data_IF_740117053224
#
_entry.id   IF_740117053224
#
_cell.length_a   1.000
_cell.length_b   1.000
_cell.length_c   1.000
_cell.angle_alpha   90.00
_cell.angle_beta   90.00
_cell.angle_gamma   90.00
#
_symmetry.space_group_name_H-M   'P 1'
#
loop_
_entity.id
_entity.type
_entity.pdbx_description
1 polymer ?
#
# COMPACT_ATOMS: atom_id res chain seq x y z
N UNK A 1 19.51 18.58 11.32
CA UNK A 1 18.20 18.09 11.17
C UNK A 1 16.76 18.62 11.09
N UNK A 2 15.84 18.68 10.37
CA UNK A 2 14.70 19.67 10.19
C UNK A 2 13.31 18.75 10.99
N UNK A 3 12.63 19.44 12.21
CA UNK A 3 11.51 18.36 12.61
C UNK A 3 10.08 19.21 11.28
N UNK A 4 9.63 17.79 10.92
CA UNK A 4 8.62 18.11 10.17
C UNK A 4 6.82 17.16 11.26
N UNK A 5 5.35 17.78 10.40
CA UNK A 5 4.80 16.59 11.42
C UNK A 5 3.93 16.39 10.31
N UNK A 6 3.24 15.40 10.74
CA UNK A 6 2.43 14.79 9.87
C UNK A 6 0.76 13.84 10.35
N UNK A 7 -0.18 14.66 10.05
CA UNK A 7 -1.53 14.71 10.65
C UNK A 7 -2.18 12.60 10.14
N UNK A 8 -1.96 12.15 10.69
CA UNK A 8 -2.53 10.57 10.85
C UNK A 8 -3.75 10.60 11.56
N UNK A 9 -4.91 9.62 11.05
CA UNK A 9 -5.86 8.92 11.82
C UNK A 9 -5.59 8.90 13.64
N UNK A 10 -4.45 8.21 13.47
CA UNK A 10 -3.95 8.15 14.90
C UNK A 10 -3.42 9.05 15.82
N UNK A 11 -3.53 9.82 15.17
CA UNK A 11 -2.79 11.38 16.20
C UNK A 11 -1.70 12.18 15.11
N UNK A 12 -0.95 13.67 15.64
CA UNK A 12 0.23 13.81 14.85
C UNK A 12 1.21 13.32 15.30
N UNK A 13 2.02 12.51 14.00
CA UNK A 13 3.52 12.38 13.99
C UNK A 13 4.65 13.00 14.07
N UNK A 14 5.47 13.47 14.95
CA UNK A 14 6.68 14.26 14.86
C UNK A 14 7.59 13.44 13.93
N UNK A 15 8.45 13.68 13.40
CA UNK A 15 9.90 13.09 12.38
C UNK A 15 10.91 14.32 12.48
N UNK A 16 11.95 13.90 11.84
CA UNK A 16 13.22 14.36 11.82
C UNK A 16 13.70 14.37 10.27
N UNK A 17 13.85 14.99 9.44
CA UNK A 17 14.64 14.70 8.04
C UNK A 17 16.11 15.80 8.31
N UNK A 18 17.22 14.81 7.36
CA UNK A 18 18.12 15.63 6.95
C UNK A 18 18.05 16.34 5.66
N UNK A 19 19.47 16.75 5.16
CA UNK A 19 18.97 17.82 3.56
C UNK A 19 18.34 16.55 2.89
N UNK A 20 17.57 16.56 1.85
CA UNK A 20 17.31 15.62 0.87
C UNK A 20 18.01 15.38 -0.66
N UNK A 21 18.99 14.74 -0.71
CA UNK A 21 19.46 14.28 -1.60
C UNK A 21 18.42 12.84 -2.26
N UNK A 22 18.26 13.68 -3.70
CA UNK A 22 17.53 12.37 -4.21
C UNK A 22 18.15 11.08 -5.26
N UNK A 23 19.74 11.46 -5.16
CA UNK A 23 20.79 10.06 -6.15
C UNK A 23 20.85 9.16 -4.53
N UNK A 24 20.95 9.61 -3.28
CA UNK A 24 21.22 9.15 -2.08
C UNK A 24 20.32 8.36 -1.15
N UNK A 25 20.75 7.32 -0.80
CA UNK A 25 19.85 5.93 -0.20
C UNK A 25 19.23 6.81 1.29
N UNK A 26 17.98 6.54 1.76
CA UNK A 26 17.74 6.94 3.26
C UNK A 26 17.33 5.90 3.64
N UNK A 27 17.92 6.51 5.23
CA UNK A 27 18.00 5.45 6.34
C UNK A 27 17.05 6.11 7.17
N UNK A 28 16.25 4.98 7.71
CA UNK A 28 14.99 5.47 8.55
C UNK A 28 15.07 4.95 10.33
N UNK A 29 15.49 5.72 10.91
CA UNK A 29 15.72 5.37 12.19
C UNK A 29 13.96 5.03 12.94
N UNK A 30 13.90 3.57 13.77
CA UNK A 30 12.82 3.72 14.14
C UNK A 30 13.26 3.40 15.70
N UNK A 31 12.50 4.23 16.86
CA UNK A 31 12.59 4.53 18.18
C UNK A 31 11.68 3.15 18.70
N UNK A 32 12.36 2.19 19.26
CA UNK A 32 11.54 1.61 20.11
C UNK A 32 10.35 2.26 21.19
N UNK A 33 9.16 0.79 21.41
CA UNK A 33 7.95 1.05 22.02
C UNK A 33 8.20 2.61 22.79
N UNK A 34 8.95 2.63 24.00
CA UNK A 34 9.12 3.64 24.93
C UNK A 34 10.59 4.79 25.00
N UNK A 35 10.63 5.06 23.75
CA UNK A 35 11.65 5.49 23.06
C UNK A 35 11.67 6.57 22.21
N UNK A 36 12.20 7.45 22.12
CA UNK A 36 11.65 9.13 21.04
C UNK A 36 13.35 8.76 20.42
N UNK A 37 13.32 9.84 18.97
CA UNK A 37 14.14 9.99 18.12
C UNK A 37 15.27 10.69 18.97
N UNK A 38 15.76 11.05 20.20
CA UNK A 38 16.96 11.04 21.24
C UNK A 38 17.90 9.55 20.96
N UNK A 39 17.25 8.80 21.23
CA UNK A 39 17.67 7.56 21.35
C UNK A 39 18.97 7.48 20.19
N UNK A 40 18.82 8.20 19.52
CA UNK A 40 20.01 7.69 17.93
C UNK A 40 20.90 9.51 18.05
N UNK A 41 20.85 10.19 18.29
CA UNK A 41 21.91 11.44 19.38
C UNK A 41 23.23 11.27 18.69
N UNK A 42 23.23 10.19 19.03
CA UNK A 42 25.18 9.68 18.91
C UNK A 42 25.54 8.92 17.09
N UNK A 43 24.39 8.83 16.99
CA UNK A 43 24.29 7.84 15.55
C UNK A 43 24.31 8.57 14.18
N UNK A 44 22.89 9.43 14.33
CA UNK A 44 22.65 10.71 13.18
C UNK A 44 23.76 11.43 12.59
N UNK A 45 24.82 12.09 13.52
CA UNK A 45 26.06 13.14 12.75
C UNK A 45 26.84 11.48 11.94
N UNK A 46 27.03 10.32 12.40
CA UNK A 46 27.43 9.58 11.56
C UNK A 46 26.82 9.14 10.29
N UNK A 47 26.09 9.23 10.23
CA UNK A 47 24.98 9.00 9.03
C UNK A 47 24.52 10.30 8.22
N UNK A 48 24.75 11.26 8.45
CA UNK A 48 23.28 12.43 8.30
C UNK A 48 24.32 12.83 7.06
N UNK A 49 25.84 13.22 6.75
CA UNK A 49 26.77 13.25 5.55
C UNK A 49 26.66 12.50 4.71
N UNK A 50 26.32 11.61 4.55
CA UNK A 50 26.21 9.93 3.55
C UNK A 50 25.05 9.56 3.02
N UNK A 51 24.29 9.93 3.85
CA UNK A 51 23.22 9.42 3.53
C UNK A 51 21.60 10.27 4.07
N UNK A 52 20.62 10.12 3.27
CA UNK A 52 19.35 11.01 4.19
C UNK A 52 19.13 10.27 5.17
N UNK A 53 18.89 11.42 6.15
CA UNK A 53 18.29 10.28 7.27
C UNK A 53 17.13 11.13 7.96
N UNK A 54 16.32 9.63 8.47
CA UNK A 54 14.66 9.77 9.24
C UNK A 54 14.71 9.70 10.21
N UNK A 55 14.00 10.01 11.25
CA UNK A 55 13.59 9.55 12.34
C UNK A 55 12.07 10.09 12.87
N UNK A 56 11.61 9.71 13.44
CA UNK A 56 10.30 9.95 13.93
C UNK A 56 10.12 9.54 15.45
N UNK A 57 9.13 10.02 15.99
CA UNK A 57 9.11 9.83 17.60
C UNK A 57 7.60 9.00 17.39
N UNK A 58 7.49 7.77 17.65
CA UNK A 58 6.23 6.85 17.53
C UNK A 58 5.52 7.01 18.46
N UNK A 59 4.19 7.87 18.35
CA UNK A 59 3.27 7.32 19.22
C UNK A 59 2.94 5.94 19.54
N UNK A 60 3.29 5.44 20.75
CA UNK A 60 2.50 4.44 21.23
C UNK A 60 1.26 3.31 20.47
N UNK A 61 0.78 4.42 20.53
CA UNK A 61 -0.87 3.47 19.43
C UNK A 61 -0.23 3.35 17.83
N UNK A 62 0.52 4.40 17.42
CA UNK A 62 1.38 3.27 16.27
C UNK A 62 1.78 2.44 15.50
N UNK A 63 2.18 1.50 16.76
CA UNK A 63 2.86 0.49 15.95
C UNK A 63 1.82 -0.73 15.77
N UNK A 64 0.14 -0.63 16.03
CA UNK A 64 -0.54 -1.15 15.78
C UNK A 64 -1.65 -0.48 14.50
N UNK A 65 -1.35 0.63 14.02
CA UNK A 65 -1.41 1.10 12.86
C UNK A 65 -0.98 1.04 11.71
N UNK A 66 -1.40 -0.06 10.66
CA UNK A 66 -0.62 -0.47 9.36
C UNK A 66 -0.75 0.24 8.33
N UNK A 67 -1.75 0.98 8.68
CA UNK A 67 -1.71 2.48 7.64
C UNK A 67 -0.36 3.84 7.98
N UNK A 68 0.31 3.45 9.11
CA UNK A 68 1.32 4.34 9.44
C UNK A 68 2.48 4.24 8.55
N UNK A 69 2.85 3.30 8.15
CA UNK A 69 3.96 3.13 7.32
C UNK A 69 3.44 3.20 5.84
N UNK A 70 2.69 3.70 5.43
CA UNK A 70 2.37 3.90 3.80
C UNK A 70 2.36 5.33 3.97
N UNK A 71 1.91 6.54 5.33
CA UNK A 71 1.83 7.63 5.22
C UNK A 71 3.43 8.64 5.27
N UNK A 72 4.47 7.94 5.30
CA UNK A 72 5.67 8.43 5.52
C UNK A 72 6.72 8.65 3.55
N UNK A 73 5.16 8.58 2.97
CA UNK A 73 5.63 10.07 1.89
C UNK A 73 5.78 11.29 2.17
N UNK A 74 7.49 10.94 2.60
CA UNK A 74 8.26 12.09 2.72
C UNK A 74 8.38 13.00 1.67
N UNK A 75 7.77 13.93 1.12
CA UNK A 75 8.14 14.72 0.00
C UNK A 75 8.11 14.01 -1.19
N UNK A 76 7.70 12.98 -1.78
CA UNK A 76 7.96 12.91 -2.95
C UNK A 76 7.15 14.01 -2.95
N UNK A 77 7.11 14.31 -5.25
CA UNK A 77 6.92 15.45 -5.44
C UNK A 77 5.04 14.40 -5.60
N UNK A 78 4.02 15.56 -5.64
CA UNK A 78 3.16 15.16 -5.99
C UNK A 78 3.06 14.75 -7.54
N UNK A 79 2.51 12.99 -7.65
CA UNK A 79 2.52 12.20 -8.58
C UNK A 79 3.74 11.65 -8.71
N UNK A 80 2.90 10.04 -7.66
CA UNK A 80 3.92 8.81 -7.62
C UNK A 80 4.91 8.67 -9.35
N UNK A 81 6.31 8.92 -8.83
CA UNK A 81 6.88 8.93 -10.42
C UNK A 81 6.79 7.05 -10.98
N UNK A 82 6.83 7.75 -12.25
CA UNK A 82 6.64 6.30 -13.13
C UNK A 82 7.52 5.13 -12.75
N UNK A 83 8.77 5.53 -11.93
CA UNK A 83 9.51 4.91 -11.64
C UNK A 83 9.20 4.07 -10.07
N UNK A 84 8.09 4.14 -9.15
CA UNK A 84 7.59 3.78 -8.40
C UNK A 84 6.53 3.45 -9.09
N UNK A 85 5.37 3.25 -9.84
CA UNK A 85 4.61 2.71 -10.74
C UNK A 85 4.99 1.40 -10.97
N UNK A 86 6.40 1.60 -11.77
CA UNK A 86 7.04 0.41 -12.31
C UNK A 86 7.43 -0.48 -11.63
N UNK A 87 7.95 0.01 -10.19
CA UNK A 87 8.18 -1.27 -9.12
C UNK A 87 7.65 -1.95 -8.84
N UNK A 88 6.21 -1.35 -8.46
CA UNK A 88 4.85 -2.09 -8.12
C UNK A 88 4.43 -3.22 -9.31
N UNK A 89 4.40 -2.58 -10.20
CA UNK A 89 4.29 -3.75 -11.57
C UNK A 89 5.58 -5.02 -11.47
N UNK A 90 6.62 -4.57 -11.37
CA UNK A 90 7.30 -5.66 -11.42
C UNK A 90 7.36 -6.48 -9.57
N UNK A 91 6.65 -6.73 -9.08
CA UNK A 91 6.76 -7.15 -8.06
C UNK A 91 5.79 -8.69 -7.87
N UNK A 92 6.53 -9.51 -7.66
CA UNK A 92 6.05 -11.07 -8.00
C UNK A 92 4.59 -10.82 -7.38
N UNK A 93 3.41 -11.46 -8.06
CA UNK A 93 2.43 -11.64 -7.55
C UNK A 93 1.74 -12.91 -6.38
N UNK A 94 3.03 -13.90 -6.57
CA UNK A 94 3.14 -14.97 -4.95
C UNK A 94 3.67 -13.85 -4.03
N UNK A 95 4.09 -12.50 -4.02
CA UNK A 95 4.35 -11.57 -2.49
C UNK A 95 3.17 -10.78 -2.54
N UNK A 96 2.45 -10.60 -3.08
CA UNK A 96 1.28 -9.67 -3.06
C UNK A 96 -0.49 -10.36 -2.37
N UNK A 97 -0.37 -11.62 -3.46
CA UNK A 97 -1.58 -12.29 -3.09
C UNK A 97 -1.82 -13.33 -1.70
N UNK A 98 -0.72 -13.27 -1.10
CA UNK A 98 -0.99 -13.54 0.27
C UNK A 98 -1.14 -12.50 1.86
N UNK A 99 -0.15 -11.15 1.35
CA UNK A 99 -0.73 -10.23 1.74
C UNK A 99 -2.34 -9.64 1.82
N UNK A 100 -2.96 -9.84 0.68
CA UNK A 100 -4.20 -9.60 0.46
C UNK A 100 -5.30 -10.34 1.30
N UNK A 101 -4.38 -12.10 1.07
CA UNK A 101 -5.21 -12.90 1.85
C UNK A 101 -5.30 -12.86 3.96
N UNK A 102 -4.12 -12.07 3.85
CA UNK A 102 -4.18 -12.08 5.50
C UNK A 102 -4.49 -11.15 5.91
N UNK A 103 -5.08 -9.86 5.32
CA UNK A 103 -5.64 -8.56 5.28
C UNK A 103 -7.06 -9.05 5.77
N UNK A 104 -7.84 -9.70 4.77
CA UNK A 104 -9.00 -10.39 4.96
C UNK A 104 -9.01 -11.47 6.12
N UNK A 105 -8.34 -12.05 6.40
CA UNK A 105 -7.79 -13.14 7.42
C UNK A 105 -8.08 -12.34 8.83
N UNK A 106 -7.16 -11.45 8.88
CA UNK A 106 -7.57 -10.41 9.97
C UNK A 106 -8.87 -10.34 10.67
N UNK A 107 -9.72 -10.34 10.00
CA UNK A 107 -10.76 -9.71 9.91
C UNK A 107 -12.06 -10.99 10.15
N UNK A 108 -11.61 -12.13 9.97
CA UNK A 108 -12.32 -13.07 9.73
C UNK A 108 -12.96 -13.80 8.51
N UNK A 109 -12.53 -12.84 7.20
CA UNK A 109 -13.04 -13.20 6.18
C UNK A 109 -11.75 -14.04 5.57
N UNK A 110 -12.56 -15.32 4.63
CA UNK A 110 -11.40 -16.53 3.72
C UNK A 110 -10.83 -15.93 2.65
N UNK A 111 -9.83 -17.03 2.20
CA UNK A 111 -9.18 -16.42 1.13
C UNK A 111 -10.22 -16.71 0.01
N UNK A 112 -10.96 -17.74 -0.10
CA UNK A 112 -12.39 -18.03 -1.13
C UNK A 112 -13.17 -17.17 -1.56
N UNK A 113 -13.10 -15.38 -0.63
CA UNK A 113 -14.05 -14.58 -0.77
C UNK A 113 -12.80 -13.50 -1.75
N UNK A 114 -11.38 -13.35 -1.29
CA UNK A 114 -10.33 -12.21 -1.83
C UNK A 114 -10.12 -13.24 -3.31
N UNK A 115 -10.52 -14.38 -3.41
CA UNK A 115 -10.51 -15.11 -4.86
C UNK A 115 -11.49 -14.49 -5.56
N UNK A 116 -12.81 -15.11 -4.46
CA UNK A 116 -14.02 -14.53 -5.17
C UNK A 116 -14.24 -12.78 -6.24
N UNK A 117 -13.60 -11.89 -5.31
CA UNK A 117 -13.39 -10.32 -5.27
C UNK A 117 -12.21 -10.37 -6.66
N UNK A 118 -11.09 -10.96 -6.92
CA UNK A 118 -10.38 -11.28 -7.56
C UNK A 118 -11.15 -11.68 -9.15
N UNK A 119 -11.72 -12.94 -9.18
CA UNK A 119 -12.36 -13.21 -9.93
C UNK A 119 -13.28 -12.18 -10.75
N UNK A 120 -13.92 -11.76 -9.99
CA UNK A 120 -15.48 -10.57 -10.19
C UNK A 120 -14.75 -9.38 -10.96
N UNK A 121 -13.90 -9.07 -10.92
CA UNK A 121 -12.84 -7.82 -11.46
C UNK A 121 -12.03 -8.27 -12.29
N UNK A 122 -11.23 -9.33 -12.22
CA UNK A 122 -9.90 -9.64 -13.67
C UNK A 122 -10.84 -10.53 -14.34
N UNK A 123 -11.69 -11.37 -13.88
CA UNK A 123 -12.45 -12.72 -15.04
C UNK A 123 -11.38 -13.72 -14.82
N UNK A 124 -10.29 -13.90 -13.62
CA UNK A 124 -9.72 -15.18 -13.62
C UNK A 124 -10.32 -16.42 -12.17
N UNK A 125 -10.28 -17.20 -13.38
CA UNK A 125 -10.63 -18.37 -12.50
C UNK A 125 -9.61 -18.82 -10.96
N UNK A 126 -10.50 -19.26 -9.99
CA UNK A 126 -9.14 -19.36 -8.79
C UNK A 126 -7.75 -20.64 -9.15
N UNK A 127 -8.24 -21.34 -10.32
CA UNK A 127 -7.43 -22.05 -10.44
C UNK A 127 -5.72 -21.39 -11.76
N UNK A 128 -6.39 -20.34 -12.29
CA UNK A 128 -6.20 -19.30 -13.21
C UNK A 128 -4.90 -18.50 -11.96
N UNK A 129 -5.58 -18.48 -10.73
CA UNK A 129 -5.21 -17.55 -9.51
C UNK A 129 -3.96 -18.12 -9.13
N UNK A 130 -4.39 -19.01 -8.61
CA UNK A 130 -3.26 -20.22 -8.09
C UNK A 130 -2.27 -20.28 -8.67
N UNK A 131 -2.12 -20.33 -10.39
CA UNK A 131 -1.38 -20.54 -11.42
C UNK A 131 -0.18 -19.81 -11.47
N UNK A 132 -1.08 -18.28 -11.65
CA UNK A 132 -0.28 -16.72 -11.44
C UNK A 132 0.55 -16.77 -10.13
N UNK A 133 0.02 -17.32 -8.74
CA UNK A 133 1.06 -17.35 -7.19
C UNK A 133 2.12 -18.24 -8.06
N UNK A 134 1.99 -19.59 -8.75
CA UNK A 134 3.19 -20.73 -8.97
C UNK A 134 4.37 -20.24 -9.77
N UNK A 135 3.42 -19.62 -10.75
CA UNK A 135 4.60 -19.10 -12.04
C UNK A 135 5.27 -18.22 -11.64
N UNK A 136 5.12 -16.95 -10.73
CA UNK A 136 5.93 -16.13 -10.62
C UNK A 136 5.48 -15.35 -11.71
N UNK A 137 4.29 -15.06 -12.04
CA UNK A 137 3.87 -14.26 -12.72
C UNK A 137 3.77 -12.98 -11.87
N UNK A 138 3.97 -11.25 -12.85
CA UNK A 138 4.56 -10.22 -12.24
C UNK A 138 3.00 -9.34 -11.72
N UNK A 139 3.03 -8.59 -10.88
CA UNK A 139 1.60 -7.80 -10.65
C UNK A 139 0.99 -7.07 -11.50
N UNK A 140 2.02 -6.64 -12.27
CA UNK A 140 1.51 -5.85 -13.60
C UNK A 140 0.64 -6.63 -14.26
N UNK A 141 1.62 -7.60 -14.36
CA UNK A 141 1.44 -8.77 -16.12
C UNK A 141 0.12 -9.06 -15.58
N UNK A 142 -0.13 -9.81 -14.02
CA UNK A 142 -1.41 -10.53 -13.71
C UNK A 142 -2.37 -9.39 -14.17
N UNK A 143 -2.49 -7.99 -13.85
CA UNK A 143 -3.28 -7.59 -14.24
C UNK A 143 -3.16 -6.73 -15.87
N UNK A 144 -2.41 -6.62 -17.07
CA UNK A 144 -2.51 -7.27 -18.22
C UNK A 144 -2.86 -7.91 -19.01
N UNK A 145 -2.80 -9.08 -18.25
CA UNK A 145 -2.86 -10.65 -18.76
C UNK A 145 -4.76 -11.00 -18.75
N UNK A 146 -5.26 -9.94 -17.78
CA UNK A 146 -5.98 -10.19 -17.10
C UNK A 146 -7.21 -10.78 -18.09
N UNK A 147 -8.46 -12.18 -18.37
CA UNK A 147 -8.87 -12.55 -19.38
C UNK A 147 -10.35 -11.40 -19.81
N UNK A 148 -10.74 -11.08 -18.57
CA UNK A 148 -12.03 -10.29 -18.73
C UNK A 148 -12.04 -9.35 -17.80
N UNK A 149 -11.98 -7.49 -17.63
CA UNK A 149 -12.54 -6.98 -16.50
C UNK A 149 -13.68 -6.41 -16.44
N UNK A 150 -14.56 -6.65 -14.94
CA UNK A 150 -15.77 -6.54 -15.35
C UNK A 150 -16.11 -5.33 -15.43
N UNK A 151 -17.34 -5.29 -15.98
CA UNK A 151 -17.83 -3.65 -16.52
C UNK A 151 -17.89 -2.90 -15.67
N UNK A 152 -18.58 -3.71 -14.73
CA UNK A 152 -19.63 -2.06 -13.38
C UNK A 152 -18.06 -1.92 -12.30
N UNK A 153 -16.84 -2.42 -12.90
CA UNK A 153 -15.49 -1.98 -11.46
C UNK A 153 -15.38 -0.62 -11.84
N UNK A 154 -16.39 0.25 -12.89
CA UNK A 154 -15.84 1.99 -13.15
C UNK A 154 -16.62 2.58 -11.79
N UNK A 155 -17.87 1.74 -11.19
CA UNK A 155 -19.02 2.26 -9.87
C UNK A 155 -17.84 1.92 -8.64
N UNK A 156 -16.43 1.68 -8.68
CA UNK A 156 -15.91 1.40 -7.51
C UNK A 156 -15.36 2.95 -7.35
N UNK A 157 -15.56 3.44 -6.04
CA UNK A 157 -15.81 5.15 -5.81
C UNK A 157 -14.81 5.28 -4.64
N UNK A 158 -14.36 6.30 -4.08
CA UNK A 158 -13.75 6.74 -2.95
C UNK A 158 -12.23 6.56 -2.87
N UNK A 159 -11.62 6.50 -2.14
CA UNK A 159 -10.06 6.59 -1.81
C UNK A 159 -9.80 5.44 -0.94
N UNK A 160 -8.89 4.88 -1.29
CA UNK A 160 -7.71 4.12 -0.76
C UNK A 160 -6.39 4.66 -0.44
N UNK A 161 -6.03 4.50 0.65
CA UNK A 161 -4.70 4.93 1.15
C UNK A 161 -4.37 6.20 0.74
N UNK A 162 -5.11 7.16 1.01
CA UNK A 162 -5.85 8.75 0.76
C UNK A 162 -5.40 9.11 -0.31
N UNK A 163 -5.54 8.45 -1.63
CA UNK A 163 -5.64 8.69 -2.49
C UNK A 163 -7.15 7.70 -3.26
N UNK A 164 -8.06 9.53 -4.25
CA UNK A 164 -8.85 9.29 -4.73
C UNK A 164 -9.00 8.63 -5.94
N UNK A 165 -9.83 7.05 -6.24
CA UNK A 165 -9.82 6.55 -7.19
C UNK A 165 -10.03 6.98 -8.50
N UNK A 166 -10.68 8.09 -8.40
CA UNK A 166 -11.00 8.75 -9.78
C UNK A 166 -10.06 9.83 -10.07
N UNK A 167 -9.39 9.99 -9.33
CA UNK A 167 -8.06 11.21 -9.43
C UNK A 167 -6.72 10.11 -10.06
N UNK A 168 -6.66 9.03 -10.53
CA UNK A 168 -6.10 7.68 -10.98
C UNK A 168 -5.87 7.97 -12.51
N UNK A 169 -4.75 8.45 -13.24
CA UNK A 169 -4.86 8.63 -14.75
C UNK A 169 -4.52 7.47 -15.59
N UNK A 170 -3.36 6.79 -14.57
CA UNK A 170 -2.34 5.93 -14.96
C UNK A 170 -3.75 4.56 -14.95
N UNK A 171 -3.89 4.11 -16.08
CA UNK A 171 -4.87 2.77 -16.28
C UNK A 171 -4.75 1.64 -15.44
N UNK A 172 -3.04 1.01 -15.75
CA UNK A 172 -3.35 -0.26 -15.08
C UNK A 172 -2.63 -0.06 -13.35
N UNK A 173 -2.15 0.76 -12.86
CA UNK A 173 -2.24 1.65 -11.73
C UNK A 173 -3.70 1.18 -10.87
N UNK A 174 -5.16 2.36 -11.66
CA UNK A 174 -6.14 1.98 -11.51
C UNK A 174 -6.63 0.77 -11.09
N UNK A 175 -6.67 0.15 -12.38
CA UNK A 175 -6.95 -1.62 -11.77
C UNK A 175 -6.52 -2.14 -10.64
N UNK A 176 -5.38 -2.09 -10.19
CA UNK A 176 -4.49 -2.86 -9.14
C UNK A 176 -5.22 -1.62 -8.21
N UNK A 177 -5.59 -0.83 -7.91
CA UNK A 177 -6.15 0.23 -6.58
C UNK A 177 -8.07 0.21 -6.41
N UNK A 178 -8.62 -0.59 -7.67
CA UNK A 178 -9.92 -1.20 -7.50
C UNK A 178 -9.87 -2.60 -6.86
N UNK A 179 -8.84 -3.56 -6.92
CA UNK A 179 -8.85 -4.57 -5.93
C UNK A 179 -8.20 -4.37 -4.54
N UNK A 180 -7.38 -3.56 -4.22
CA UNK A 180 -7.03 -3.06 -3.11
C UNK A 180 -8.17 -2.32 -2.05
N UNK A 181 -9.08 -1.72 -3.47
CA UNK A 181 -10.47 -0.69 -2.57
C UNK A 181 -11.18 -2.06 -2.41
N UNK A 182 -11.27 -3.21 -2.96
CA UNK A 182 -12.57 -4.34 -2.94
C UNK A 182 -11.70 -5.15 -1.40
N UNK A 183 -10.73 -5.40 -1.07
CA UNK A 183 -10.24 -6.63 -0.36
C UNK A 183 -10.73 -5.04 0.95
N UNK A 184 -9.84 -4.12 0.72
CA UNK A 184 -10.22 -3.32 1.83
C UNK A 184 -11.60 -3.09 2.72
N UNK A 185 -12.47 -3.17 1.77
CA UNK A 185 -13.94 -3.42 1.96
C UNK A 185 -14.03 -4.66 2.58
N UNK A 186 -14.15 -5.81 2.20
CA UNK A 186 -13.88 -6.87 2.71
C UNK A 186 -13.34 -7.25 3.88
N UNK A 187 -12.22 -6.47 4.39
CA UNK A 187 -11.61 -6.77 5.59
C UNK A 187 -12.10 -5.77 6.71
N UNK A 188 -13.17 -4.46 6.20
CA UNK A 188 -14.29 -3.60 7.13
C UNK A 188 -15.42 -4.32 7.02
N UNK A 189 -15.86 -5.38 6.98
CA UNK A 189 -16.74 -6.86 7.02
C UNK A 189 -17.73 -6.20 6.10
N UNK A 190 -17.53 -5.32 4.75
CA UNK A 190 -18.59 -5.29 3.86
C UNK A 190 -19.63 -6.41 3.24
N UNK A 191 -20.30 -6.80 3.24
CA UNK A 191 -21.19 -7.87 2.45
C UNK A 191 -20.87 -7.96 1.29
N UNK A 192 -20.54 -9.09 0.57
CA UNK A 192 -20.00 -9.74 -0.65
C UNK A 192 -21.03 -9.01 -2.09
N UNK A 193 -22.09 -8.83 -1.84
CA UNK A 193 -22.86 -8.46 -2.78
C UNK A 193 -23.37 -6.65 -2.72
N UNK A 194 -22.60 -6.28 -1.57
CA UNK A 194 -22.31 -4.49 -1.91
C UNK A 194 -21.04 -4.29 -2.26
N UNK A 195 -19.92 -5.32 -2.00
CA UNK A 195 -18.52 -5.05 -2.63
C UNK A 195 -18.27 -5.52 -4.15
N UNK A 196 -19.58 -6.25 -4.77
CA UNK A 196 -19.70 -6.75 -6.00
C UNK A 196 -20.22 -5.68 -6.52
N UNK A 197 -19.96 -4.70 -6.87
CA UNK A 197 -20.56 -3.43 -7.55
C UNK A 197 -21.85 -4.21 -8.59
N UNK A 198 -23.22 -3.94 -9.06
CA UNK A 198 -23.86 -4.21 -10.15
C UNK A 198 -24.47 -2.69 -10.89
N UNK A 199 -24.24 -2.72 -11.81
CA UNK A 199 -25.90 -1.31 -12.59
C UNK A 199 -26.58 -2.61 -12.37
N UNK A 200 -27.72 -2.23 -11.82
CA UNK A 200 -29.48 -2.53 -11.97
C UNK A 200 -30.00 -1.77 -12.82
#
# INVERSE_FOLDING_TARGET
MKEKTCQTRCGTIRYWVSASNPDTITLVFLPGLTADHRSFDKQIPYFENRYNVIIWDALAHILFCPEAWYTLHIDAPEGGTEMETEKVYAMPFAKIYPMLVEKAARKGRTQAEVDEIIGWLTGYSVPQIEAAVQNGTLYGDFFRDAPQFNPDRVLIKGSICNVKLESIEEPLMKEIRYLDKLVDELAKGKAMEKIKRTNK
#
